data_IF_751010304319
#
_entry.id   IF_751010304319
#
_cell.length_a   1.000
_cell.length_b   1.000
_cell.length_c   1.000
_cell.angle_alpha   90.00
_cell.angle_beta   90.00
_cell.angle_gamma   90.00
#
_symmetry.space_group_name_H-M   'P 1'
#
loop_
_entity.id
_entity.type
_entity.pdbx_description
1 polymer ?
#
# COMPACT_ATOMS: atom_id res chain seq x y z
N UNK A 1 7.23 14.37 -3.59
CA UNK A 1 6.99 13.29 -2.28
C UNK A 1 8.06 12.56 -2.51
N UNK A 2 8.49 11.81 -4.00
CA UNK A 2 9.55 11.09 -3.94
C UNK A 2 10.72 11.24 -3.21
N UNK A 3 11.33 12.12 -3.65
CA UNK A 3 12.82 12.66 -2.77
C UNK A 3 13.06 12.86 -1.60
N UNK A 4 12.07 13.18 -1.05
CA UNK A 4 12.04 13.58 0.66
C UNK A 4 11.25 12.45 1.13
N UNK A 5 11.03 11.60 0.94
CA UNK A 5 10.73 10.06 1.34
C UNK A 5 12.45 9.24 1.53
N UNK A 6 13.32 9.69 0.00
CA UNK A 6 14.32 8.82 0.11
C UNK A 6 15.80 9.56 0.90
N UNK A 7 15.79 11.04 0.69
CA UNK A 7 16.55 12.15 1.27
C UNK A 7 16.20 11.84 3.40
N UNK A 8 14.93 11.42 3.46
CA UNK A 8 14.91 11.22 5.29
C UNK A 8 15.44 10.00 5.55
N UNK A 9 15.07 8.54 4.53
CA UNK A 9 15.61 7.03 5.02
C UNK A 9 17.30 7.66 4.96
N UNK A 10 17.67 8.32 3.84
CA UNK A 10 19.06 8.18 4.04
C UNK A 10 19.81 9.00 5.46
N UNK A 11 19.19 9.58 6.10
CA UNK A 11 19.35 10.77 6.87
C UNK A 11 19.41 9.49 8.19
N UNK A 12 18.15 8.85 7.91
CA UNK A 12 17.85 7.58 9.16
C UNK A 12 18.78 6.62 9.47
N UNK A 13 19.40 6.20 8.49
CA UNK A 13 20.80 5.61 8.15
C UNK A 13 21.60 5.79 8.46
N UNK A 14 21.93 6.97 7.88
CA UNK A 14 23.18 7.50 9.31
C UNK A 14 23.28 7.56 10.08
N UNK A 15 22.29 8.10 11.10
CA UNK A 15 22.03 8.02 12.69
C UNK A 15 22.35 6.84 13.10
N UNK A 16 21.22 5.54 12.14
CA UNK A 16 21.82 3.88 13.04
C UNK A 16 23.05 4.02 12.55
N UNK A 17 23.77 4.31 11.92
CA UNK A 17 24.92 3.73 11.92
C UNK A 17 26.22 4.69 12.63
N UNK A 18 25.61 6.20 12.53
CA UNK A 18 26.90 6.59 14.04
C UNK A 18 26.01 6.09 15.24
N UNK A 19 24.50 5.89 15.54
CA UNK A 19 25.03 4.84 17.55
C UNK A 19 25.67 3.91 16.85
N UNK A 20 25.46 2.44 16.51
CA UNK A 20 26.20 1.17 15.88
C UNK A 20 27.94 1.95 16.64
N UNK A 21 28.45 2.60 15.75
CA UNK A 21 29.98 2.97 16.15
C UNK A 21 30.20 3.99 17.41
N UNK A 22 29.04 4.26 17.68
CA UNK A 22 29.41 5.38 18.80
C UNK A 22 29.39 4.17 20.43
N UNK A 23 28.41 3.16 20.04
CA UNK A 23 28.21 1.87 21.00
C UNK A 23 29.08 0.72 21.22
N UNK A 24 30.36 0.81 19.96
CA UNK A 24 31.36 -0.30 19.72
C UNK A 24 31.85 -1.00 20.94
N UNK A 25 32.20 -0.15 21.94
CA UNK A 25 33.26 -0.81 23.03
C UNK A 25 31.93 -0.59 23.93
N UNK A 26 30.59 -0.61 24.44
CA UNK A 26 29.68 -0.49 25.33
C UNK A 26 29.34 -1.84 25.26
N UNK A 27 29.17 -2.52 26.30
CA UNK A 27 28.74 -3.79 26.91
C UNK A 27 27.39 -4.02 27.31
N UNK A 28 25.89 -4.49 26.73
CA UNK A 28 24.90 -4.35 27.09
C UNK A 28 24.72 -6.14 27.42
N UNK A 29 23.98 -6.27 28.92
CA UNK A 29 23.57 -8.07 28.76
C UNK A 29 22.33 -7.69 29.02
N UNK A 30 22.03 -8.80 27.98
CA UNK A 30 20.27 -9.37 27.77
C UNK A 30 20.26 -10.20 28.80
N UNK A 31 19.14 -10.07 29.67
CA UNK A 31 18.69 -10.94 30.92
C UNK A 31 17.55 -11.86 30.14
N UNK A 32 18.46 -13.54 29.90
CA UNK A 32 17.13 -14.49 30.08
C UNK A 32 16.87 -14.75 30.23
N UNK A 33 17.36 -15.03 31.80
CA UNK A 33 16.96 -15.80 32.91
C UNK A 33 16.73 -14.53 33.94
N UNK A 34 15.35 -14.55 34.64
CA UNK A 34 15.91 -13.00 36.06
C UNK A 34 16.22 -14.32 36.99
N UNK A 35 16.81 -13.55 38.14
CA UNK A 35 16.43 -14.20 39.29
C UNK A 35 15.16 -14.95 39.83
N UNK A 36 14.15 -14.21 39.38
CA UNK A 36 12.64 -14.98 39.91
C UNK A 36 12.38 -15.98 39.25
N UNK A 37 12.45 -16.31 37.77
CA UNK A 37 11.80 -17.11 37.15
C UNK A 37 12.89 -18.71 37.27
N UNK A 38 14.40 -18.41 37.35
CA UNK A 38 15.66 -18.98 37.30
C UNK A 38 15.08 -19.94 38.82
N UNK A 39 14.72 -19.04 40.26
CA UNK A 39 14.51 -19.63 41.35
C UNK A 39 12.92 -20.68 41.01
N UNK A 40 12.39 -19.98 40.34
CA UNK A 40 10.92 -20.74 40.27
C UNK A 40 11.26 -22.33 39.57
N UNK A 41 12.26 -22.20 38.35
CA UNK A 41 12.61 -23.49 37.64
C UNK A 41 13.88 -24.11 38.08
N UNK A 42 14.43 -23.53 39.58
CA UNK A 42 15.20 -24.65 39.80
C UNK A 42 16.98 -24.56 39.19
N UNK A 43 16.64 -23.29 37.99
CA UNK A 43 18.07 -23.23 37.83
C UNK A 43 18.87 -21.97 37.96
N UNK A 44 20.47 -22.00 37.69
CA UNK A 44 21.21 -20.68 37.41
C UNK A 44 20.44 -19.52 36.53
N UNK A 45 20.06 -18.41 37.13
CA UNK A 45 20.48 -17.32 35.83
C UNK A 45 21.32 -16.96 35.42
N UNK A 46 20.80 -16.87 33.93
CA UNK A 46 21.43 -16.51 32.71
C UNK A 46 21.57 -15.17 32.49
N UNK A 47 22.71 -14.49 31.92
CA UNK A 47 22.61 -13.50 31.23
C UNK A 47 23.67 -13.55 30.28
N UNK A 48 23.44 -12.81 28.98
CA UNK A 48 24.16 -12.99 27.81
C UNK A 48 24.70 -11.45 27.93
N UNK A 49 26.14 -11.53 27.61
CA UNK A 49 26.58 -10.10 27.65
C UNK A 49 27.20 -10.27 25.88
N UNK A 50 26.50 -8.90 25.58
CA UNK A 50 26.87 -8.70 23.93
C UNK A 50 27.49 -7.14 24.13
N UNK A 51 28.10 -7.13 23.07
CA UNK A 51 28.46 -5.61 22.71
C UNK A 51 27.16 -4.72 22.18
N UNK A 52 26.88 -3.57 22.52
CA UNK A 52 25.41 -3.06 22.18
C UNK A 52 25.52 -2.24 21.09
N UNK A 53 26.57 -2.09 20.26
CA UNK A 53 26.41 -2.23 18.72
C UNK A 53 25.72 -3.20 18.49
N UNK A 54 26.05 -4.42 18.74
CA UNK A 54 25.26 -5.54 17.51
C UNK A 54 24.32 -5.82 18.08
N UNK A 55 23.47 -5.91 19.43
CA UNK A 55 22.49 -5.48 19.87
C UNK A 55 21.51 -4.25 18.74
N UNK A 56 21.93 -3.04 18.42
CA UNK A 56 21.59 -1.67 18.00
C UNK A 56 21.42 -2.70 16.52
N UNK A 57 22.11 -3.24 15.87
CA UNK A 57 22.27 -3.42 14.46
C UNK A 57 21.15 -4.94 14.60
N UNK A 58 21.01 -5.61 15.48
CA UNK A 58 19.60 -7.13 15.51
C UNK A 58 18.45 -5.94 15.48
N UNK A 59 18.70 -4.89 16.17
CA UNK A 59 17.08 -4.30 16.39
C UNK A 59 16.66 -3.64 15.04
N UNK A 60 17.76 -2.92 14.56
CA UNK A 60 17.64 -2.33 12.89
C UNK A 60 16.96 -3.63 12.14
N UNK A 61 17.46 -4.38 12.31
CA UNK A 61 17.19 -5.39 11.14
C UNK A 61 15.99 -6.39 11.29
N UNK A 62 15.91 -6.63 12.83
CA UNK A 62 14.40 -6.54 12.92
C UNK A 62 13.11 -5.62 12.82
N UNK A 63 13.06 -4.41 12.83
CA UNK A 63 12.64 -2.87 12.65
C UNK A 63 12.60 -3.20 10.87
N UNK A 64 13.33 -3.47 10.21
CA UNK A 64 13.09 -3.43 8.29
C UNK A 64 12.61 -4.70 8.03
N UNK A 65 12.75 -5.66 8.95
CA UNK A 65 11.93 -7.03 8.42
C UNK A 65 10.43 -7.05 8.59
N UNK A 66 10.08 -6.96 10.07
CA UNK A 66 8.74 -6.07 10.79
C UNK A 66 8.02 -5.22 9.90
N UNK A 67 8.60 -4.28 9.59
CA UNK A 67 8.44 -3.42 8.33
C UNK A 67 7.66 -3.53 7.04
N UNK A 68 8.41 -4.50 7.10
CA UNK A 68 8.00 -5.17 5.22
C UNK A 68 6.83 -6.00 5.32
N UNK A 69 6.98 -6.35 6.51
CA UNK A 69 5.99 -8.04 6.55
C UNK A 69 4.61 -6.99 7.09
N UNK A 70 4.98 -5.98 7.53
CA UNK A 70 3.23 -5.21 7.82
C UNK A 70 2.77 -4.78 6.09
N UNK A 71 3.88 -4.06 5.75
CA UNK A 71 3.56 -3.20 4.63
C UNK A 71 3.44 -3.54 3.19
N UNK A 72 3.77 -4.52 2.79
CA UNK A 72 3.61 -5.52 1.75
C UNK A 72 2.24 -6.25 1.96
N UNK A 73 1.62 -6.75 2.31
CA UNK A 73 0.34 -6.84 2.34
C UNK A 73 -0.91 -5.87 2.37
N UNK A 74 -0.58 -4.46 3.19
CA UNK A 74 -1.35 -3.08 2.68
C UNK A 74 -1.01 -2.83 1.58
N UNK A 75 0.17 -3.16 0.46
CA UNK A 75 0.61 -2.15 -0.85
C UNK A 75 -0.23 -3.10 -1.71
N UNK A 76 -0.33 -4.49 -1.27
CA UNK A 76 -0.86 -5.63 -2.45
C UNK A 76 -2.20 -5.39 -2.69
N UNK A 77 -3.16 -4.92 -1.48
CA UNK A 77 -4.31 -4.81 -1.05
C UNK A 77 -5.12 -3.37 -2.12
N UNK A 78 -4.08 -2.75 -1.87
CA UNK A 78 -4.17 -1.03 -2.06
C UNK A 78 -4.64 -1.06 -4.06
N UNK A 79 -3.65 -1.73 -4.62
CA UNK A 79 -3.37 -1.94 -5.78
C UNK A 79 -4.42 -3.14 -6.46
N UNK A 80 -4.93 -3.55 -5.69
CA UNK A 80 -6.00 -4.34 -6.26
C UNK A 80 -7.29 -3.90 -6.32
N UNK A 81 -7.33 -3.07 -5.49
CA UNK A 81 -8.65 -2.13 -5.66
C UNK A 81 -8.72 -0.62 -6.71
N UNK A 82 -7.21 -0.24 -6.92
CA UNK A 82 -6.91 0.72 -7.45
C UNK A 82 -7.43 -0.06 -8.97
N UNK A 83 -6.97 -0.99 -9.90
CA UNK A 83 -7.53 -2.04 -10.27
C UNK A 83 -8.62 -2.04 -10.57
N UNK A 84 -9.06 -2.40 -9.52
CA UNK A 84 -10.43 -2.62 -10.07
C UNK A 84 -11.60 -1.62 -9.96
N UNK A 85 -11.26 -0.26 -9.40
CA UNK A 85 -11.64 1.42 -9.69
C UNK A 85 -11.47 1.77 -11.09
N UNK A 86 -10.01 1.64 -11.35
CA UNK A 86 -10.20 1.47 -13.04
C UNK A 86 -11.26 0.78 -14.10
N UNK A 87 -10.98 -0.49 -14.12
CA UNK A 87 -11.89 -1.56 -14.72
C UNK A 87 -13.41 -1.10 -14.84
N UNK A 88 -14.08 -0.53 -13.03
CA UNK A 88 -15.35 -0.06 -13.36
C UNK A 88 -15.70 1.07 -14.16
N UNK A 89 -14.42 2.29 -13.91
CA UNK A 89 -14.46 3.48 -14.76
C UNK A 89 -14.38 3.02 -16.13
N UNK A 90 -13.60 1.95 -16.77
CA UNK A 90 -13.83 1.57 -18.10
C UNK A 90 -14.81 0.95 -18.84
N UNK A 91 -15.60 0.55 -17.81
CA UNK A 91 -16.59 -0.29 -18.06
C UNK A 91 -18.26 0.87 -18.17
N UNK A 92 -17.78 1.70 -17.08
CA UNK A 92 -18.96 2.79 -17.15
C UNK A 92 -18.69 3.33 -18.15
N UNK A 93 -17.34 4.10 -18.60
CA UNK A 93 -17.17 5.08 -19.78
C UNK A 93 -17.72 4.23 -21.17
N UNK A 94 -17.34 2.86 -21.21
CA UNK A 94 -18.34 2.29 -22.43
C UNK A 94 -19.74 2.30 -22.05
N UNK A 95 -20.61 2.35 -21.76
CA UNK A 95 -21.59 2.01 -21.35
C UNK A 95 -22.56 3.45 -21.69
N UNK A 96 -21.74 4.37 -21.01
CA UNK A 96 -21.94 5.65 -21.48
C UNK A 96 -21.85 6.09 -22.99
N UNK A 97 -20.76 5.98 -23.61
CA UNK A 97 -21.02 5.76 -25.15
C UNK A 97 -21.98 4.68 -25.80
N UNK A 98 -22.28 3.91 -25.12
CA UNK A 98 -23.17 3.03 -26.00
C UNK A 98 -25.11 3.53 -26.26
N UNK A 99 -24.91 4.03 -24.90
CA UNK A 99 -26.10 5.07 -24.06
C UNK A 99 -26.05 6.18 -25.40
N UNK A 100 -25.21 6.86 -25.34
CA UNK A 100 -25.27 7.96 -26.12
C UNK A 100 -25.54 7.22 -28.02
N UNK A 101 -24.87 6.49 -28.72
CA UNK A 101 -25.49 6.16 -29.76
C UNK A 101 -26.80 5.69 -29.71
N UNK A 102 -27.30 4.75 -28.42
CA UNK A 102 -28.61 4.85 -28.73
C UNK A 102 -29.33 5.94 -28.69
N UNK A 103 -29.40 6.76 -28.06
CA UNK A 103 -30.21 7.64 -27.61
C UNK A 103 -30.02 8.76 -29.39
N UNK A 104 -29.05 8.74 -30.47
CA UNK A 104 -28.61 9.51 -31.72
C UNK A 104 -29.46 8.08 -32.34
N UNK A 105 -29.44 6.80 -32.81
CA UNK A 105 -30.11 6.44 -33.47
C UNK A 105 -31.52 6.17 -33.30
N UNK A 106 -31.92 6.84 -31.81
CA UNK A 106 -33.56 7.11 -31.73
C UNK A 106 -33.95 8.36 -32.42
N UNK A 107 -33.10 9.11 -31.99
CA UNK A 107 -33.35 10.49 -32.48
C UNK A 107 -33.73 10.69 -34.14
N UNK A 108 -32.36 9.83 -34.78
CA UNK A 108 -32.52 9.59 -36.37
C UNK A 108 -33.83 8.97 -36.87
N UNK A 109 -34.22 8.12 -35.90
CA UNK A 109 -35.65 6.93 -36.46
C UNK A 109 -36.98 8.01 -36.08
N UNK A 110 -36.63 8.74 -34.99
CA UNK A 110 -38.12 9.55 -34.76
C UNK A 110 -38.16 10.94 -35.73
N UNK A 111 -36.68 11.85 -36.28
CA UNK A 111 -36.92 12.49 -37.49
C UNK A 111 -37.46 11.53 -38.56
N UNK A 112 -36.90 10.64 -39.14
CA UNK A 112 -37.61 9.67 -40.24
C UNK A 112 -38.85 9.37 -40.01
N UNK A 113 -39.75 9.09 -39.04
CA UNK A 113 -41.02 8.85 -38.87
C UNK A 113 -41.93 10.04 -38.94
N UNK A 114 -40.96 11.35 -38.40
CA UNK A 114 -41.90 12.59 -38.02
C UNK A 114 -41.95 13.12 -39.88
N UNK A 115 -40.43 13.04 -40.37
CA UNK A 115 -40.51 13.05 -42.03
C UNK A 115 -41.63 12.06 -43.06
N UNK A 116 -41.88 11.02 -42.86
CA UNK A 116 -42.67 10.08 -43.47
C UNK A 116 -44.45 10.73 -42.95
N UNK A 117 -44.39 11.05 -41.80
CA UNK A 117 -45.62 11.84 -41.55
C UNK A 117 -45.90 12.79 -42.15
N UNK A 118 -44.74 14.16 -42.33
CA UNK A 118 -45.39 15.32 -43.44
C UNK A 118 -45.28 14.70 -44.38
N UNK A 119 -44.69 13.94 -45.38
CA UNK A 119 -44.82 13.51 -46.42
C UNK A 119 -46.33 12.55 -47.03
N UNK A 120 -46.59 12.17 -46.18
CA UNK A 120 -48.23 11.15 -45.82
C UNK A 120 -49.27 12.37 -45.88
N UNK A 121 -49.55 13.21 -45.06
CA UNK A 121 -50.09 14.27 -44.75
C UNK A 121 -50.41 15.53 -45.94
N UNK A 122 -49.24 16.05 -46.63
CA UNK A 122 -48.74 16.92 -47.92
C UNK A 122 -49.40 15.79 -49.26
N UNK A 123 -49.41 13.91 -49.32
CA UNK A 123 -49.66 13.90 -50.39
C UNK A 123 -51.65 13.36 -49.86
N UNK A 124 -51.87 13.52 -49.16
CA UNK A 124 -53.45 13.73 -48.68
C UNK A 124 -53.99 14.70 -48.49
N UNK A 125 -53.57 16.11 -49.07
CA UNK A 125 -54.25 17.19 -49.77
C UNK A 125 -54.16 17.33 -51.15
#
# INVERSE_FOLDING_TARGET
>A
MKYVFWTSAFIITIIWIYLVIANLTAVGGITILDNGLAGALGTFPRRLALNMGLIICIIFLAGFTTAKLFLLPLLIQNKEKEGAYERRLEKTAVSNDESSAKVKVLEAKIQVLEKALEEALKKNK
#
